data_IF_823646620155
#
_entry.id   IF_823646620155
#
_cell.length_a   1.000
_cell.length_b   1.000
_cell.length_c   1.000
_cell.angle_alpha   90.00
_cell.angle_beta   90.00
_cell.angle_gamma   90.00
#
_symmetry.space_group_name_H-M   'P 1'
#
loop_
_entity.id
_entity.type
_entity.pdbx_description
1 polymer ?
#
# COMPACT_ATOMS: atom_id res chain seq x y z
N UNK A 1 -16.54 0.48 4.20
CA UNK A 1 -17.08 0.18 2.96
C UNK A 1 -15.65 -1.10 2.76
N UNK A 2 -15.75 -2.14 2.56
CA UNK A 2 -14.88 -3.88 2.11
C UNK A 2 -14.27 -3.06 1.14
N UNK A 3 -13.01 -3.53 1.02
CA UNK A 3 -12.16 -3.39 -0.56
C UNK A 3 -12.52 -3.77 -1.53
N UNK A 4 -13.46 -4.40 -1.53
CA UNK A 4 -14.13 -5.60 -2.65
C UNK A 4 -14.95 -4.84 -3.25
N UNK A 5 -15.69 -4.20 -2.50
CA UNK A 5 -16.62 -3.17 -3.53
C UNK A 5 -16.27 -1.83 -3.99
N UNK A 6 -14.87 -1.73 -3.97
CA UNK A 6 -14.21 0.05 -4.26
C UNK A 6 -14.11 -0.22 -5.54
N UNK A 7 -14.40 0.84 -6.53
CA UNK A 7 -13.72 0.41 -7.89
C UNK A 7 -12.13 0.09 -8.13
N UNK A 8 -12.17 -0.21 -9.19
CA UNK A 8 -10.07 -0.75 -9.67
C UNK A 8 -9.59 0.40 -9.52
N UNK A 9 -9.61 1.49 -10.00
CA UNK A 9 -9.30 2.94 -10.02
C UNK A 9 -8.99 3.54 -8.60
N UNK A 10 -10.30 3.06 -7.44
CA UNK A 10 -9.33 3.57 -6.19
C UNK A 10 -8.74 2.97 -5.39
N UNK A 11 -8.78 1.54 -5.52
CA UNK A 11 -8.04 0.37 -5.08
C UNK A 11 -6.37 0.34 -5.44
N UNK A 12 -6.36 0.96 -6.87
CA UNK A 12 -4.79 1.21 -7.59
C UNK A 12 -4.28 2.35 -6.51
N UNK A 13 -5.29 4.02 -6.69
CA UNK A 13 -4.91 4.85 -6.51
C UNK A 13 -4.61 4.74 -5.02
N UNK A 14 -5.13 3.80 -4.01
CA UNK A 14 -4.91 3.84 -2.49
C UNK A 14 -3.83 3.38 -2.47
N UNK A 15 -3.31 2.22 -2.85
CA UNK A 15 -2.26 1.38 -2.78
C UNK A 15 -0.50 1.95 -3.26
N UNK A 16 -1.14 3.07 -4.35
CA UNK A 16 -0.12 3.95 -4.90
C UNK A 16 0.69 5.17 -4.00
N UNK A 17 -0.65 5.52 -3.22
CA UNK A 17 -0.39 6.81 -2.16
C UNK A 17 0.39 5.70 -1.03
N UNK A 18 0.15 4.97 -0.45
CA UNK A 18 1.23 4.21 0.47
C UNK A 18 1.95 3.96 -0.14
N UNK A 19 2.48 3.29 -1.13
CA UNK A 19 4.00 3.02 -1.81
C UNK A 19 4.66 4.36 -1.60
N UNK A 20 3.90 5.60 -2.01
CA UNK A 20 4.44 6.55 -2.42
C UNK A 20 5.22 7.19 -0.75
N UNK A 21 4.41 6.83 0.15
CA UNK A 21 4.57 7.25 1.18
C UNK A 21 5.71 6.21 1.88
N UNK A 22 6.13 5.38 1.27
CA UNK A 22 7.26 4.19 2.09
C UNK A 22 8.22 4.89 1.08
N UNK A 23 8.10 4.88 -0.20
CA UNK A 23 9.62 5.44 -0.58
C UNK A 23 9.81 7.32 0.21
N UNK A 24 9.09 7.81 0.81
CA UNK A 24 9.13 9.15 1.60
C UNK A 24 9.87 8.87 2.75
N UNK A 25 9.11 8.05 3.33
CA UNK A 25 9.16 7.65 4.70
C UNK A 25 11.26 7.05 4.89
N UNK A 26 11.61 6.48 4.10
CA UNK A 26 12.98 5.87 3.84
C UNK A 26 13.92 7.06 4.17
N UNK A 27 13.80 8.24 3.65
CA UNK A 27 14.90 9.63 4.48
C UNK A 27 14.29 10.14 5.34
N UNK A 28 12.81 9.91 6.03
CA UNK A 28 12.22 10.43 6.81
C UNK A 28 12.88 10.36 8.04
N UNK A 29 12.89 11.18 9.53
CA UNK A 29 13.20 11.00 10.44
C UNK A 29 12.41 9.88 11.31
N UNK A 30 10.63 10.37 11.02
CA UNK A 30 9.54 9.90 11.43
C UNK A 30 9.21 9.13 10.60
N UNK A 31 9.31 7.83 10.32
CA UNK A 31 8.29 7.48 9.14
C UNK A 31 7.16 6.69 9.63
N UNK A 32 5.48 7.25 9.07
CA UNK A 32 4.07 7.54 9.32
C UNK A 32 3.71 5.92 8.32
N UNK A 33 4.62 5.12 7.39
CA UNK A 33 3.87 3.82 7.16
C UNK A 33 4.58 2.88 7.52
N UNK A 34 5.55 3.25 8.73
CA UNK A 34 6.17 2.01 9.07
C UNK A 34 5.56 1.21 9.79
N UNK A 35 3.93 1.51 10.68
CA UNK A 35 2.89 0.74 11.43
C UNK A 35 2.53 -0.46 10.89
N UNK A 36 2.27 -1.23 11.71
CA UNK A 36 1.49 -2.63 11.38
C UNK A 36 0.00 -2.48 10.92
N UNK A 37 -0.56 -1.38 10.69
CA UNK A 37 -2.08 -1.34 10.41
C UNK A 37 -1.99 -1.04 8.79
N UNK A 38 -0.75 -0.04 8.61
CA UNK A 38 -0.91 0.46 7.26
C UNK A 38 -0.42 -0.44 6.60
N UNK A 39 0.72 -1.56 7.22
CA UNK A 39 0.92 -2.88 5.82
C UNK A 39 0.29 -3.14 6.06
N UNK A 40 -0.58 -3.45 7.13
CA UNK A 40 -1.73 -5.05 6.96
C UNK A 40 -2.85 -4.41 5.87
N UNK A 41 -3.56 -2.87 6.02
CA UNK A 41 -4.09 -2.10 5.13
C UNK A 41 -3.46 -2.28 4.05
N UNK A 42 -2.24 -2.00 3.51
CA UNK A 42 -1.45 -2.64 2.09
C UNK A 42 -1.59 -3.51 1.51
N UNK A 43 -1.51 -4.75 2.35
CA UNK A 43 -1.57 -6.06 2.01
C UNK A 43 -2.84 -6.70 1.66
N UNK A 44 -4.14 -6.27 2.34
CA UNK A 44 -5.46 -6.23 1.77
C UNK A 44 -5.61 -5.72 0.33
N UNK A 45 -5.20 -4.37 0.12
CA UNK A 45 -5.43 -3.74 -1.08
C UNK A 45 -4.22 -4.35 -2.47
N UNK A 46 -2.87 -5.02 -1.99
CA UNK A 46 -2.17 -6.02 -3.00
C UNK A 46 -3.05 -7.16 -3.05
N UNK A 47 -3.67 -7.68 -2.11
CA UNK A 47 -4.30 -8.92 -2.69
C UNK A 47 -5.29 -8.41 -3.25
N UNK A 48 -6.51 -7.21 -3.17
CA UNK A 48 -7.56 -7.45 -4.28
C UNK A 48 -6.87 -7.04 -5.26
N UNK A 49 -5.91 -6.39 -5.81
CA UNK A 49 -5.27 -5.63 -6.92
C UNK A 49 -4.60 -7.07 -7.57
N UNK A 50 -4.08 -8.25 -7.35
CA UNK A 50 -3.27 -8.94 -7.43
C UNK A 50 -4.78 -10.25 -8.27
N UNK A 51 -5.93 -10.08 -7.06
CA UNK A 51 -7.20 -11.14 -7.44
C UNK A 51 -8.13 -10.56 -8.64
N UNK A 52 -8.32 -8.76 -8.98
CA UNK A 52 -8.35 -8.53 -10.11
C UNK A 52 -7.70 -7.91 -11.03
N UNK A 53 -6.24 -8.76 -11.35
CA UNK A 53 -5.39 -8.64 -12.19
C UNK A 53 -4.77 -7.86 -12.77
N UNK A 54 -5.02 -5.96 -11.85
CA UNK A 54 -4.77 -4.75 -11.95
C UNK A 54 -3.42 -4.49 -12.01
N UNK A 55 -2.56 -3.70 -12.57
CA UNK A 55 -1.14 -3.54 -12.47
C UNK A 55 -1.05 -2.13 -11.32
N UNK A 56 -0.29 -2.21 -10.44
CA UNK A 56 0.55 -1.60 -9.64
C UNK A 56 2.24 -2.34 -9.63
N UNK A 57 2.81 -1.12 -9.10
CA UNK A 57 4.35 -1.48 -8.62
C UNK A 57 4.30 -1.98 -7.45
N UNK A 58 4.92 -2.70 -7.04
CA UNK A 58 5.39 -3.48 -5.38
C UNK A 58 4.95 -2.15 -4.30
N UNK A 59 4.74 -2.57 -3.31
CA UNK A 59 5.75 -1.64 -2.27
C UNK A 59 6.85 -2.31 -1.56
N UNK A 60 8.13 -1.74 -1.54
CA UNK A 60 9.13 -2.30 -1.25
C UNK A 60 9.40 -1.37 0.44
N UNK A 61 9.18 -2.22 1.42
CA UNK A 61 9.49 -2.35 2.55
C UNK A 61 10.69 -2.09 3.16
N UNK A 62 10.85 -0.58 4.11
CA UNK A 62 11.86 -1.07 4.45
C UNK A 62 12.18 -1.80 5.59
N UNK A 63 13.58 -3.14 5.35
CA UNK A 63 13.25 -4.01 6.46
C UNK A 63 13.37 -3.23 7.87
N UNK A 64 12.44 -4.34 8.75
CA UNK A 64 12.89 -3.88 9.99
C UNK A 64 14.48 -4.21 10.81
N UNK A 65 14.76 -3.42 11.14
CA UNK A 65 15.81 -3.21 12.50
C UNK A 65 15.45 -3.91 13.67
#
# INVERSE_FOLDING_TARGET
MSIEARPDDSIVRFYESVRRQVELDKVAKFPLASGRRVRDYAASLRAEIDRRRLRAAPIEWPAKD
#
